data_IF_999002653357
#
_entry.id   IF_999002653357
#
_cell.length_a   1.000
_cell.length_b   1.000
_cell.length_c   1.000
_cell.angle_alpha   90.00
_cell.angle_beta   90.00
_cell.angle_gamma   90.00
#
_symmetry.space_group_name_H-M   'P 1'
#
loop_
_entity.id
_entity.type
_entity.pdbx_description
1 polymer ?
#
# COMPACT_ATOMS: atom_id res chain seq x y z
N UNK A 1 -14.87 1.10 -14.17
CA UNK A 1 -15.29 -0.64 -13.46
C UNK A 1 -15.97 0.04 -12.19
N UNK A 2 -17.08 -0.76 -11.81
CA UNK A 2 -17.85 -0.67 -10.46
C UNK A 2 -17.32 -1.08 -9.57
N UNK A 3 -17.16 -0.46 -8.95
CA UNK A 3 -17.32 -1.11 -7.30
C UNK A 3 -18.41 -1.36 -6.71
N UNK A 4 -18.16 -2.51 -6.17
CA UNK A 4 -19.52 -2.98 -5.67
C UNK A 4 -19.81 -2.40 -4.25
N UNK A 5 -21.42 -2.44 -3.75
CA UNK A 5 -21.40 -1.61 -2.67
C UNK A 5 -21.20 -2.61 -1.66
N UNK A 6 -21.35 -1.94 0.05
CA UNK A 6 -21.38 -3.22 1.04
C UNK A 6 -22.27 -4.22 0.87
N UNK A 7 -23.91 -3.88 0.60
CA UNK A 7 -25.11 -4.96 0.90
C UNK A 7 -24.92 -5.86 0.02
N UNK A 8 -24.29 -5.59 -1.20
CA UNK A 8 -24.42 -6.81 -2.06
C UNK A 8 -23.02 -7.74 -1.54
N UNK A 9 -21.73 -7.44 -1.01
CA UNK A 9 -21.16 -8.46 -0.34
C UNK A 9 -21.56 -9.07 0.79
N UNK A 10 -22.52 -8.13 1.92
CA UNK A 10 -23.13 -9.15 2.70
C UNK A 10 -24.29 -9.91 1.82
N UNK A 11 -24.91 -9.40 1.14
CA UNK A 11 -26.12 -10.74 0.58
C UNK A 11 -25.23 -11.90 0.00
N UNK A 12 -24.22 -12.02 -0.80
CA UNK A 12 -23.15 -12.82 -1.53
C UNK A 12 -22.70 -14.16 0.18
N UNK A 13 -22.33 -12.83 1.32
CA UNK A 13 -21.58 -13.95 2.49
C UNK A 13 -23.06 -14.79 2.88
N UNK A 14 -24.00 -13.90 3.00
CA UNK A 14 -25.56 -14.55 3.56
C UNK A 14 -25.62 -15.73 2.68
N UNK A 15 -25.43 -15.60 1.15
CA UNK A 15 -26.18 -16.83 0.43
C UNK A 15 -25.20 -17.82 1.10
N UNK A 16 -25.83 -19.12 1.59
CA UNK A 16 -24.99 -20.21 2.16
C UNK A 16 -24.37 -20.15 3.27
N UNK A 17 -24.66 -18.78 4.22
CA UNK A 17 -24.32 -18.77 5.78
C UNK A 17 -25.27 -19.85 6.26
N UNK A 18 -25.00 -20.20 7.41
CA UNK A 18 -25.81 -21.59 8.60
C UNK A 18 -26.73 -20.43 9.11
N UNK A 19 -26.64 -19.46 9.27
CA UNK A 19 -26.84 -18.75 10.52
C UNK A 19 -26.89 -17.36 10.12
N UNK A 20 -28.20 -16.51 10.61
CA UNK A 20 -28.73 -15.34 9.85
C UNK A 20 -29.33 -14.52 11.32
N UNK A 21 -28.59 -14.92 12.42
CA UNK A 21 -28.98 -13.93 13.54
C UNK A 21 -28.68 -12.82 13.89
N UNK A 22 -28.78 -11.73 14.92
CA UNK A 22 -27.61 -10.86 14.95
C UNK A 22 -26.61 -10.79 15.20
N UNK A 23 -26.00 -11.78 15.86
CA UNK A 23 -24.41 -12.20 16.07
C UNK A 23 -23.71 -12.61 14.98
N UNK A 24 -24.54 -12.82 13.53
CA UNK A 24 -23.89 -13.83 12.53
C UNK A 24 -23.65 -12.20 11.84
N UNK A 25 -24.75 -11.38 12.04
CA UNK A 25 -24.82 -9.90 10.86
C UNK A 25 -23.54 -9.12 11.72
N UNK A 26 -23.63 -8.92 13.05
CA UNK A 26 -22.13 -8.33 13.47
C UNK A 26 -21.23 -8.95 12.88
N UNK A 27 -20.93 -10.57 13.45
CA UNK A 27 -19.62 -10.92 12.72
C UNK A 27 -19.17 -11.08 11.73
N UNK A 28 -20.56 -10.71 10.43
CA UNK A 28 -20.57 -11.29 9.27
C UNK A 28 -19.72 -9.00 8.46
N UNK A 29 -19.72 -8.36 9.55
CA UNK A 29 -20.07 -6.90 9.01
C UNK A 29 -18.11 -6.44 9.99
N UNK A 30 -17.65 -7.40 10.89
CA UNK A 30 -16.41 -7.20 11.23
C UNK A 30 -15.48 -7.76 9.98
N UNK A 31 -16.10 -9.06 10.01
CA UNK A 31 -15.46 -10.26 8.78
C UNK A 31 -15.03 -9.16 7.50
N UNK A 32 -15.59 -8.45 6.68
CA UNK A 32 -16.03 -7.89 6.16
C UNK A 32 -15.17 -6.91 6.28
N UNK A 33 -14.80 -6.01 7.09
CA UNK A 33 -14.10 -5.23 7.52
C UNK A 33 -12.17 -5.72 7.73
N UNK A 34 -12.48 -6.87 8.33
CA UNK A 34 -11.14 -7.57 8.49
C UNK A 34 -10.44 -8.52 7.02
N UNK A 35 -11.11 -8.46 6.42
CA UNK A 35 -10.91 -8.92 5.09
C UNK A 35 -10.39 -8.08 4.34
N UNK A 36 -10.72 -7.28 4.16
CA UNK A 36 -10.49 -6.46 3.16
C UNK A 36 -9.07 -5.58 3.93
N UNK A 37 -8.86 -5.36 4.83
CA UNK A 37 -7.69 -4.58 5.93
C UNK A 37 -7.08 -6.15 5.86
N UNK A 38 -6.89 -7.08 5.85
CA UNK A 38 -6.17 -8.17 5.14
C UNK A 38 -5.45 -7.96 4.19
N UNK A 39 -6.64 -7.95 3.16
CA UNK A 39 -5.79 -7.97 1.68
C UNK A 39 -4.92 -6.73 1.50
N UNK A 40 -5.35 -5.69 2.19
CA UNK A 40 -4.51 -4.44 2.18
C UNK A 40 -3.31 -4.80 2.47
N UNK A 41 -2.87 -5.89 3.61
CA UNK A 41 -1.79 -5.71 4.64
C UNK A 41 -0.83 -6.29 3.66
N UNK A 42 -1.47 -7.37 2.41
CA UNK A 42 -0.89 -8.78 1.67
C UNK A 42 0.62 -7.86 0.11
N UNK A 43 -0.10 -6.60 -0.61
CA UNK A 43 0.29 -5.61 -0.77
C UNK A 43 -0.37 -4.24 -1.79
N UNK A 44 0.41 -3.77 -1.89
CA UNK A 44 -0.37 -2.54 -2.06
C UNK A 44 -0.85 -1.86 -3.41
N UNK A 45 -1.95 -1.18 -3.34
CA UNK A 45 -3.04 -0.94 -3.95
C UNK A 45 -3.04 0.00 -4.69
N UNK A 46 -3.32 0.33 -6.01
CA UNK A 46 -2.99 1.98 -6.46
C UNK A 46 -4.19 2.82 -6.29
N UNK A 47 -4.86 2.22 -5.57
CA UNK A 47 -6.86 2.37 -5.26
C UNK A 47 -6.09 3.14 -3.75
N UNK A 48 -5.43 2.69 -3.08
CA UNK A 48 -5.65 2.85 -1.83
C UNK A 48 -4.19 4.06 -2.00
N UNK A 49 -3.45 4.21 -2.88
CA UNK A 49 -2.45 5.54 -2.69
C UNK A 49 -2.91 6.70 -3.30
N UNK A 50 -2.05 7.60 -2.58
CA UNK A 50 -2.73 8.80 -2.15
C UNK A 50 -1.77 9.84 -2.42
N UNK A 51 -1.99 11.32 -3.21
CA UNK A 51 -0.71 12.17 -2.76
C UNK A 51 -1.37 13.67 -2.19
N UNK A 52 -0.60 13.49 -1.17
CA UNK A 52 -0.96 14.98 -0.21
C UNK A 52 0.19 15.94 -0.83
N UNK A 53 -0.72 17.04 -0.95
CA UNK A 53 0.27 18.11 -1.76
C UNK A 53 -0.07 19.64 -1.06
N UNK A 54 -1.23 19.26 -0.29
CA UNK A 54 -1.71 20.99 0.30
C UNK A 54 -1.92 20.61 1.84
N UNK A 55 -1.51 19.85 2.85
CA UNK A 55 -1.84 19.77 4.02
C UNK A 55 -0.47 19.57 5.33
N UNK A 56 0.79 18.72 4.41
CA UNK A 56 1.94 18.54 5.03
C UNK A 56 2.90 19.66 4.81
N UNK A 57 3.17 20.29 6.25
CA UNK A 57 4.60 21.87 5.84
C UNK A 57 5.12 21.20 6.80
N UNK A 58 6.48 21.38 6.91
CA UNK A 58 7.54 21.53 7.39
C UNK A 58 7.48 22.79 8.60
N UNK A 59 8.11 22.43 9.79
CA UNK A 59 8.22 23.93 10.63
C UNK A 59 9.56 24.09 11.30
N UNK A 60 9.90 25.70 11.26
CA UNK A 60 11.21 26.06 11.57
C UNK A 60 11.56 25.31 13.03
N UNK A 61 12.56 24.85 13.07
CA UNK A 61 13.47 24.20 14.03
C UNK A 61 12.98 22.82 14.07
N UNK A 62 11.99 22.70 13.72
CA UNK A 62 11.55 21.12 14.10
C UNK A 62 12.20 19.96 13.10
N UNK A 63 12.63 19.24 14.20
CA UNK A 63 13.22 17.93 13.94
C UNK A 63 12.24 16.59 13.91
N UNK A 64 11.12 16.52 14.04
CA UNK A 64 10.88 15.40 14.08
C UNK A 64 8.70 15.55 13.95
N UNK A 65 8.18 14.73 13.37
CA UNK A 65 7.34 15.37 12.76
C UNK A 65 6.02 13.84 13.11
N UNK A 66 5.07 14.05 13.81
CA UNK A 66 3.89 12.81 13.33
C UNK A 66 2.92 13.08 11.98
N UNK A 67 3.12 12.21 11.44
CA UNK A 67 2.41 12.33 10.01
C UNK A 67 1.18 12.18 9.96
N UNK A 68 0.25 11.72 11.21
CA UNK A 68 -1.17 12.84 11.48
C UNK A 68 -1.67 13.68 12.03
N UNK A 69 -0.53 13.81 12.61
CA UNK A 69 -0.67 15.04 13.47
C UNK A 69 -0.52 16.26 12.60
N UNK A 70 0.69 16.12 12.64
CA UNK A 70 1.75 17.39 11.42
C UNK A 70 1.77 17.63 10.26
N UNK A 71 0.91 15.90 9.98
CA UNK A 71 1.03 16.35 8.24
C UNK A 71 0.09 15.65 7.60
N UNK A 72 -1.21 15.80 8.69
CA UNK A 72 -2.23 15.34 8.58
C UNK A 72 -2.68 14.38 7.37
N UNK A 73 -1.79 12.65 7.65
CA UNK A 73 -2.37 11.66 6.73
C UNK A 73 -2.86 11.05 7.49
N UNK A 74 -4.01 10.69 6.88
CA UNK A 74 -5.00 9.91 7.88
C UNK A 74 -4.69 8.12 7.42
N UNK A 75 -4.99 7.23 8.35
CA UNK A 75 -4.75 5.95 7.81
C UNK A 75 -3.40 5.72 6.99
N UNK A 76 -2.37 6.27 7.52
CA UNK A 76 -1.06 5.48 6.77
C UNK A 76 -0.16 4.28 6.64
N UNK A 77 -0.34 3.87 5.89
CA UNK A 77 0.32 2.72 6.11
C UNK A 77 1.74 2.89 5.28
N UNK A 78 2.21 3.34 4.77
CA UNK A 78 3.52 3.60 3.94
C UNK A 78 3.85 4.76 3.26
N UNK A 79 5.08 5.28 3.51
CA UNK A 79 5.62 6.25 2.65
C UNK A 79 6.35 6.15 1.51
N UNK A 80 5.83 6.19 0.66
CA UNK A 80 6.80 6.30 -1.36
C UNK A 80 7.52 7.09 -1.24
N UNK A 81 7.44 8.18 -1.56
CA UNK A 81 8.44 9.56 -1.50
C UNK A 81 7.35 10.74 -0.85
N UNK A 82 8.59 11.84 -0.66
CA UNK A 82 8.40 13.17 0.47
C UNK A 82 9.18 13.75 -0.69
N UNK A 83 8.05 15.44 -1.37
CA UNK A 83 9.05 16.02 -1.77
C UNK A 83 9.10 17.67 -1.40
N UNK A 84 9.89 18.28 -0.67
CA UNK A 84 10.04 19.45 -0.61
C UNK A 84 10.05 20.63 -1.28
N UNK A 85 9.15 21.21 -1.21
CA UNK A 85 8.76 22.25 -2.25
C UNK A 85 9.30 23.73 -1.79
N UNK A 86 10.29 24.55 -2.66
CA UNK A 86 10.93 25.66 -2.40
C UNK A 86 10.51 26.62 -3.25
N UNK A 87 9.31 27.28 -3.00
CA UNK A 87 8.82 28.18 -4.36
C UNK A 87 8.51 27.38 -5.74
N UNK A 88 9.32 27.52 -6.58
CA UNK A 88 9.41 26.69 -7.79
C UNK A 88 10.08 25.24 -8.27
N UNK A 89 10.87 25.33 -7.42
CA UNK A 89 11.78 24.06 -7.11
C UNK A 89 11.04 22.63 -5.97
N UNK A 90 11.37 22.12 -6.80
CA UNK A 90 10.82 20.34 -5.81
C UNK A 90 12.16 19.39 -5.99
N UNK A 91 12.27 19.29 -4.60
CA UNK A 91 13.31 18.59 -4.23
C UNK A 91 12.55 17.20 -3.47
N UNK A 92 12.75 15.92 -4.20
CA UNK A 92 12.82 14.30 -3.46
C UNK A 92 13.90 14.25 -2.29
N UNK A 93 13.25 14.09 -1.37
CA UNK A 93 14.08 13.87 -0.22
C UNK A 93 14.37 12.26 -0.16
N UNK A 94 15.30 12.32 0.38
CA UNK A 94 16.19 10.34 0.19
C UNK A 94 15.81 9.96 1.65
N UNK A 95 14.87 8.63 1.75
CA UNK A 95 15.08 7.86 2.52
C UNK A 95 16.32 7.50 2.54
N UNK A 96 16.29 7.72 4.38
CA UNK A 96 17.05 7.08 5.13
C UNK A 96 17.03 5.72 5.83
N UNK A 97 16.94 4.68 6.69
CA UNK A 97 17.05 4.18 7.99
C UNK A 97 17.42 4.85 9.11
N UNK A 98 16.72 4.75 10.19
CA UNK A 98 16.97 5.27 11.25
C UNK A 98 18.55 4.86 11.96
N UNK A 99 19.36 3.44 11.66
CA UNK A 99 20.59 2.98 11.48
C UNK A 99 21.61 3.91 11.35
N UNK A 100 21.66 3.86 9.70
CA UNK A 100 22.15 4.49 8.76
C UNK A 100 22.10 5.98 8.88
N UNK A 101 20.87 6.73 9.88
CA UNK A 101 21.37 7.69 9.89
C UNK A 101 21.83 8.13 11.04
N UNK A 102 21.68 7.67 12.11
CA UNK A 102 22.36 7.63 13.67
C UNK A 102 24.07 7.61 13.10
N UNK A 103 24.21 6.06 12.44
CA UNK A 103 25.83 6.27 12.64
C UNK A 103 26.42 7.20 11.82
N UNK A 104 25.75 8.13 10.76
CA UNK A 104 25.98 8.85 10.11
C UNK A 104 26.16 10.73 10.93
N UNK A 105 25.45 10.07 11.87
CA UNK A 105 24.99 11.70 12.58
C UNK A 105 24.19 11.41 14.00
N UNK A 106 25.56 10.48 15.00
CA UNK A 106 24.83 10.50 16.13
C UNK A 106 24.26 11.94 16.56
N UNK A 107 24.25 12.52 16.41
CA UNK A 107 23.71 13.61 17.29
C UNK A 107 22.74 14.87 16.00
N UNK A 108 21.98 14.58 15.58
CA UNK A 108 20.69 15.57 14.33
C UNK A 108 20.84 16.85 15.10
N UNK A 109 20.81 16.71 16.40
CA UNK A 109 19.86 18.21 16.60
C UNK A 109 21.40 19.36 16.74
N UNK A 110 22.00 18.70 16.61
CA UNK A 110 23.67 19.58 16.54
C UNK A 110 24.00 20.30 15.20
N UNK A 111 23.14 19.61 14.25
CA UNK A 111 23.08 20.10 13.08
C UNK A 111 22.79 21.36 12.45
N UNK A 112 23.85 22.09 12.02
CA UNK A 112 22.95 23.41 11.37
C UNK A 112 21.61 23.51 10.72
N UNK A 113 20.93 24.23 10.82
CA UNK A 113 19.20 24.29 10.28
C UNK A 113 19.71 24.29 8.98
N UNK A 114 18.91 24.15 7.84
CA UNK A 114 18.73 24.23 6.30
C UNK A 114 17.85 23.12 5.57
N UNK A 115 17.91 23.30 4.64
CA UNK A 115 16.68 22.53 3.55
C UNK A 115 16.90 21.14 3.96
N UNK A 116 15.86 20.67 4.33
CA UNK A 116 15.73 19.43 4.54
C UNK A 116 15.79 18.14 3.40
N UNK A 117 16.92 17.23 3.51
CA UNK A 117 17.41 16.32 2.23
C UNK A 117 16.94 14.92 2.33
N UNK A 118 16.62 14.39 3.75
CA UNK A 118 16.60 13.39 3.66
C UNK A 118 15.48 13.58 4.68
N UNK A 119 14.27 12.11 5.02
CA UNK A 119 13.46 11.70 5.97
C UNK A 119 14.27 10.15 6.42
N UNK A 120 13.82 10.35 7.34
CA UNK A 120 13.96 8.79 8.66
C UNK A 120 12.82 8.54 9.09
N UNK A 121 11.88 6.89 9.11
CA UNK A 121 11.33 6.96 10.11
C UNK A 121 12.10 6.39 11.40
N UNK A 122 11.17 6.98 12.79
CA UNK A 122 11.75 6.70 13.66
C UNK A 122 10.80 6.06 14.79
N UNK A 123 9.84 6.06 14.22
CA UNK A 123 8.09 4.79 14.78
C UNK A 123 7.64 4.70 14.08
N UNK A 124 6.08 4.62 14.48
CA UNK A 124 5.14 3.94 13.35
C UNK A 124 4.52 4.71 12.75
N UNK A 125 4.66 6.04 13.04
CA UNK A 125 4.02 7.53 12.40
C UNK A 125 4.82 8.50 12.34
N UNK A 126 5.94 8.45 13.43
CA UNK A 126 6.71 9.88 13.58
C UNK A 126 8.11 9.76 12.74
N UNK A 127 8.27 10.55 11.47
CA UNK A 127 9.26 11.13 11.21
C UNK A 127 10.41 11.84 11.55
N UNK A 128 11.90 11.74 10.97
CA UNK A 128 12.58 12.60 11.58
C UNK A 128 12.92 13.32 9.57
N UNK A 129 13.40 14.48 9.62
CA UNK A 129 13.99 15.49 8.73
C UNK A 129 15.03 15.91 8.90
N UNK A 130 16.04 15.71 8.18
CA UNK A 130 17.19 16.07 8.17
C UNK A 130 17.76 17.03 7.26
N UNK A 131 18.86 17.50 6.83
CA UNK A 131 18.92 19.07 8.22
C UNK A 131 17.49 19.00 8.85
N UNK A 132 17.76 19.59 10.28
CA UNK A 132 16.54 20.07 10.69
C UNK A 132 16.39 21.29 9.71
N UNK A 133 14.89 21.92 9.26
CA UNK A 133 14.17 22.69 8.14
C UNK A 133 14.74 23.99 8.97
N UNK A 134 15.16 24.75 8.38
CA UNK A 134 15.06 26.23 8.39
C UNK A 134 13.79 27.71 8.12
N UNK A 135 13.18 26.83 7.84
CA UNK A 135 11.74 27.18 7.38
C UNK A 135 10.42 26.50 7.42
N UNK A 136 9.26 27.06 6.92
CA UNK A 136 8.29 26.55 6.61
C UNK A 136 7.67 26.34 5.06
N UNK A 137 8.01 25.04 4.55
CA UNK A 137 8.08 24.40 3.15
C UNK A 137 6.91 23.60 3.08
N UNK A 138 6.63 23.76 2.15
CA UNK A 138 5.36 22.04 1.75
C UNK A 138 6.12 20.99 1.28
N UNK A 139 5.12 20.27 1.31
CA UNK A 139 5.73 18.66 1.36
C UNK A 139 5.13 18.05 0.76
N UNK A 140 5.43 17.63 -0.51
CA UNK A 140 4.19 16.44 -0.85
C UNK A 140 4.24 15.26 -0.97
N UNK A 141 4.01 14.75 -0.57
CA UNK A 141 3.68 13.59 0.24
C UNK A 141 2.94 12.21 -0.83
N UNK A 142 3.68 11.70 -1.36
CA UNK A 142 2.93 10.23 -1.60
C UNK A 142 2.77 8.90 -0.79
N UNK A 143 1.70 8.70 -0.65
CA UNK A 143 1.97 7.50 0.28
C UNK A 143 0.70 6.73 0.13
N UNK A 144 1.00 5.14 1.05
CA UNK A 144 -0.40 4.53 0.96
C UNK A 144 -0.97 4.44 1.92
N UNK A 145 -2.34 4.53 2.32
CA UNK A 145 -3.30 4.38 3.41
C UNK A 145 -3.89 3.02 3.54
N UNK A 146 -4.20 2.74 4.68
CA UNK A 146 -5.64 1.55 5.10
C UNK A 146 -6.62 2.20 4.61
N UNK A 147 -7.18 0.88 4.26
CA UNK A 147 -8.70 1.09 3.77
C UNK A 147 -9.76 1.96 4.74
N UNK A 148 -10.42 2.54 4.55
CA UNK A 148 -11.51 3.12 5.61
C UNK A 148 -12.43 1.60 5.59
N UNK A 149 -12.87 1.30 7.04
CA UNK A 149 -14.03 0.91 7.31
C UNK A 149 -15.18 0.85 6.60
N UNK A 150 -16.13 0.10 6.21
CA UNK A 150 -17.05 0.25 5.72
C UNK A 150 -18.19 0.30 6.79
N UNK A 151 -19.21 1.05 6.94
CA UNK A 151 -20.16 1.01 7.56
C UNK A 151 -21.48 1.20 7.35
N UNK A 152 -21.60 1.94 6.18
CA UNK A 152 -22.73 2.09 5.50
C UNK A 152 -22.73 1.28 4.63
N UNK A 153 -24.31 0.28 4.26
CA UNK A 153 -24.45 -0.38 2.77
C UNK A 153 -24.15 0.27 1.56
N UNK A 154 -24.51 1.47 1.25
CA UNK A 154 -24.07 2.35 0.54
C UNK A 154 -22.73 2.29 -0.57
N UNK A 155 -21.88 2.07 1.30
CA UNK A 155 -20.21 2.37 0.96
C UNK A 155 -19.71 1.43 -0.20
N UNK A 156 -18.46 1.81 -0.88
CA UNK A 156 -17.82 1.48 -2.08
C UNK A 156 -16.41 0.01 -1.32
N UNK A 157 -16.46 -1.03 -1.65
CA UNK A 157 -15.24 -1.73 -1.52
C UNK A 157 -14.16 -0.68 -2.27
N UNK A 158 -13.32 -0.53 -1.37
CA UNK A 158 -11.77 -0.16 -1.78
C UNK A 158 -11.28 -0.10 -3.48
N UNK A 159 -11.33 -1.62 -3.50
CA UNK A 159 -10.83 -2.71 -4.50
C UNK A 159 -11.55 -2.64 -5.75
N UNK A 160 -10.89 -2.69 -6.93
CA UNK A 160 -11.58 -3.22 -8.27
C UNK A 160 -11.38 -4.24 -8.30
N UNK A 161 -12.41 -5.13 -8.52
CA UNK A 161 -11.76 -6.94 -9.33
C UNK A 161 -11.93 -7.74 -8.21
N UNK A 162 -12.25 -7.76 -6.90
CA UNK A 162 -11.89 -8.38 -5.65
C UNK A 162 -12.75 -8.55 -4.54
N UNK A 163 -14.22 -8.83 -5.38
CA UNK A 163 -15.10 -9.22 -4.96
C UNK A 163 -15.35 -10.67 -3.94
N UNK A 164 -15.14 -11.63 -5.10
CA UNK A 164 -15.27 -12.98 -4.91
C UNK A 164 -14.41 -12.95 -3.81
N UNK A 165 -13.04 -12.73 -3.80
CA UNK A 165 -12.03 -12.74 -2.43
C UNK A 165 -11.83 -12.13 -1.09
N UNK A 166 -12.81 -11.02 -1.56
CA UNK A 166 -13.41 -10.68 -0.24
C UNK A 166 -14.60 -11.73 0.53
N UNK A 167 -15.44 -11.81 -0.10
CA UNK A 167 -16.34 -12.75 -0.16
C UNK A 167 -15.94 -13.97 0.29
N UNK A 168 -14.87 -14.95 -0.05
CA UNK A 168 -14.56 -15.96 1.03
C UNK A 168 -13.77 -15.52 2.05
N UNK A 169 -12.97 -14.84 2.15
CA UNK A 169 -12.10 -14.10 3.10
C UNK A 169 -12.69 -13.95 3.91
N UNK A 170 -14.27 -13.11 4.07
CA UNK A 170 -15.23 -12.41 5.07
C UNK A 170 -15.84 -13.31 5.52
N UNK A 171 -16.39 -15.11 4.53
CA UNK A 171 -16.80 -15.96 5.56
C UNK A 171 -16.12 -17.01 6.06
N UNK A 172 -14.77 -16.80 5.62
CA UNK A 172 -13.79 -17.84 6.62
C UNK A 172 -13.63 -16.80 7.57
N UNK A 173 -13.12 -15.88 8.00
CA UNK A 173 -13.39 -14.97 8.96
C UNK A 173 -14.70 -15.39 9.98
N UNK A 174 -15.57 -14.22 9.65
CA UNK A 174 -17.07 -14.86 10.12
C UNK A 174 -17.55 -16.23 10.64
N UNK A 175 -16.66 -17.26 10.14
CA UNK A 175 -17.01 -18.49 10.62
C UNK A 175 -15.55 -18.97 11.74
N UNK A 176 -14.98 -18.10 11.94
CA UNK A 176 -14.13 -18.04 13.06
C UNK A 176 -14.55 -17.68 14.56
N UNK A 177 -14.83 -15.75 14.23
CA UNK A 177 -15.51 -15.52 14.58
C UNK A 177 -16.82 -15.82 15.62
N UNK A 178 -17.90 -16.73 14.86
CA UNK A 178 -19.05 -17.61 15.58
C UNK A 178 -18.36 -18.76 16.19
N UNK A 179 -17.01 -18.84 16.68
CA UNK A 179 -16.56 -20.17 17.08
C UNK A 179 -15.92 -21.34 16.07
N UNK A 180 -15.49 -20.74 14.78
CA UNK A 180 -14.60 -21.86 14.24
C UNK A 180 -13.47 -22.05 14.84
N UNK A 181 -12.44 -22.63 13.54
CA UNK A 181 -11.06 -22.63 14.11
C UNK A 181 -10.62 -21.38 13.64
N UNK A 182 -9.20 -20.71 14.45
CA UNK A 182 -8.65 -19.35 14.42
C UNK A 182 -7.45 -19.80 13.14
N UNK A 183 -7.01 -18.88 12.28
CA UNK A 183 -6.37 -18.98 11.00
C UNK A 183 -5.50 -17.69 11.39
N UNK A 184 -4.75 -17.42 10.39
CA UNK A 184 -4.03 -16.38 9.80
C UNK A 184 -4.12 -15.78 8.86
N UNK A 185 -5.00 -14.19 8.89
CA UNK A 185 -6.03 -13.84 7.70
C UNK A 185 -5.25 -13.34 6.85
N UNK A 186 -3.69 -12.91 7.55
CA UNK A 186 -3.29 -12.41 6.03
C UNK A 186 -2.30 -13.53 5.25
N UNK A 187 -2.35 -14.35 5.56
CA UNK A 187 -1.76 -15.55 5.08
C UNK A 187 -2.85 -16.17 3.78
N UNK A 188 -4.05 -16.20 4.56
CA UNK A 188 -5.34 -16.78 3.97
C UNK A 188 -5.71 -15.67 2.59
N UNK A 189 -5.55 -14.28 3.17
CA UNK A 189 -5.83 -13.45 1.97
C UNK A 189 -4.84 -13.54 0.58
N UNK A 190 -3.43 -13.85 1.13
CA UNK A 190 -2.75 -14.37 0.21
C UNK A 190 -2.94 -15.49 -0.52
N UNK A 191 -3.31 -15.97 -0.02
CA UNK A 191 -4.21 -17.36 -0.80
C UNK A 191 -5.32 -17.17 -1.83
N UNK A 192 -6.02 -16.61 -1.71
CA UNK A 192 -7.29 -16.11 -2.55
C UNK A 192 -6.61 -15.09 -3.55
N UNK A 193 -5.53 -14.28 -3.26
CA UNK A 193 -5.46 -13.47 -4.35
C UNK A 193 -4.55 -14.17 -5.38
N UNK A 194 -3.60 -15.07 -4.57
CA UNK A 194 -2.77 -15.80 -5.31
C UNK A 194 -3.89 -16.85 -6.52
N UNK A 195 -5.24 -17.34 -6.32
CA UNK A 195 -5.93 -17.97 -6.68
C UNK A 195 -6.93 -17.12 -7.79
N UNK A 196 -6.92 -15.96 -7.37
CA UNK A 196 -7.31 -15.03 -8.35
C UNK A 196 -6.45 -14.51 -9.88
N UNK A 197 -5.70 -14.29 -9.28
CA UNK A 197 -4.40 -14.02 -10.59
C UNK A 197 -4.12 -15.52 -11.41
N UNK A 198 -4.53 -16.52 -10.93
CA UNK A 198 -4.27 -17.88 -11.25
C UNK A 198 -5.65 -18.39 -12.83
N UNK A 199 -6.51 -17.45 -12.01
CA UNK A 199 -7.85 -17.64 -12.74
C UNK A 199 -7.69 -16.62 -13.96
N UNK A 200 -7.42 -15.53 -13.68
CA UNK A 200 -7.66 -14.65 -15.00
C UNK A 200 -6.65 -15.11 -15.91
N UNK A 201 -5.51 -15.84 -15.42
CA UNK A 201 -4.39 -16.10 -16.13
C UNK A 201 -4.93 -17.81 -16.90
N UNK A 202 -6.27 -17.63 -16.37
CA UNK A 202 -6.36 -19.77 -17.35
C UNK A 202 -7.46 -18.90 -18.72
N UNK A 203 -8.48 -17.65 -18.26
CA UNK A 203 -9.04 -16.79 -19.43
C UNK A 203 -8.12 -17.31 -20.75
N UNK A 204 -9.45 -18.01 -21.97
CA UNK A 204 -8.74 -18.32 -22.82
C UNK A 204 -8.70 -17.16 -24.06
N UNK A 205 -8.32 -15.83 -23.55
CA UNK A 205 -8.73 -15.03 -24.22
C UNK A 205 -7.57 -13.59 -24.41
N UNK A 206 -7.17 -14.03 -23.04
CA UNK A 206 -5.79 -13.30 -23.08
C UNK A 206 -4.49 -13.85 -24.32
N UNK A 207 -4.72 -13.94 -25.50
CA UNK A 207 -3.48 -13.87 -26.59
C UNK A 207 -2.24 -13.53 -25.87
N UNK A 208 -1.17 -14.03 -24.77
CA UNK A 208 0.10 -14.00 -24.82
C UNK A 208 0.14 -13.22 -25.89
N UNK A 209 0.28 -11.56 -26.09
CA UNK A 209 1.03 -10.90 -27.07
C UNK A 209 3.01 -11.73 -26.69
N UNK A 210 2.91 -12.68 -27.42
CA UNK A 210 4.71 -13.03 -27.44
C UNK A 210 5.39 -11.64 -27.67
N UNK A 211 6.27 -11.60 -25.98
CA UNK A 211 6.91 -10.42 -25.76
C UNK A 211 7.83 -10.76 -27.62
N UNK A 212 8.12 -10.28 -28.29
CA UNK A 212 8.89 -10.13 -29.48
C UNK A 212 10.48 -10.85 -28.91
N UNK A 213 10.39 -10.50 -27.86
CA UNK A 213 12.00 -11.20 -26.77
C UNK A 213 11.81 -12.27 -26.44
N UNK A 214 10.62 -13.10 -26.67
CA UNK A 214 10.16 -14.26 -25.63
C UNK A 214 10.78 -15.44 -26.70
N UNK A 215 11.14 -15.21 -27.80
CA UNK A 215 12.28 -16.25 -28.45
C UNK A 215 13.23 -16.01 -28.05
N UNK A 216 13.86 -16.81 -27.07
CA UNK A 216 14.78 -17.21 -26.88
C UNK A 216 15.69 -17.60 -28.19
N UNK A 217 16.54 -17.08 -29.04
CA UNK A 217 16.65 -17.86 -30.50
C UNK A 217 17.61 -18.80 -29.58
N UNK A 218 17.29 -20.37 -30.00
CA UNK A 218 17.91 -21.33 -29.62
C UNK A 218 19.02 -21.29 -30.53
N UNK A 219 20.21 -20.67 -29.84
CA UNK A 219 21.31 -20.96 -30.33
C UNK A 219 21.79 -20.18 -31.83
N UNK A 220 21.78 -18.89 -31.64
CA UNK A 220 22.97 -18.41 -32.22
C UNK A 220 23.70 -17.18 -31.71
N UNK A 221 24.96 -17.92 -30.85
CA UNK A 221 26.14 -16.97 -29.55
C UNK A 221 27.05 -16.27 -31.01
N UNK A 222 26.64 -16.41 -32.36
CA UNK A 222 27.46 -15.64 -33.27
C UNK A 222 26.69 -14.34 -33.43
N UNK A 223 25.43 -13.99 -33.15
CA UNK A 223 25.05 -12.59 -33.78
C UNK A 223 25.10 -11.71 -32.47
N UNK A 224 25.45 -12.36 -30.94
CA UNK A 224 25.64 -11.31 -30.29
C UNK A 224 27.12 -10.90 -30.07
N UNK A 225 27.86 -11.67 -30.64
CA UNK A 225 28.92 -11.00 -30.56
C UNK A 225 29.35 -9.91 -31.70
N UNK A 226 28.58 -9.98 -32.30
CA UNK A 226 28.40 -8.96 -33.38
C UNK A 226 27.90 -7.45 -33.48
N UNK A 227 27.32 -7.51 -32.26
CA UNK A 227 26.31 -6.08 -31.83
C UNK A 227 27.24 -5.37 -31.48
N UNK A 228 27.25 -4.29 -31.98
CA UNK A 228 28.27 -2.92 -31.75
C UNK A 228 28.07 -2.76 -30.45
N UNK A 229 27.16 -2.62 -29.54
CA UNK A 229 27.06 -2.34 -28.11
C UNK A 229 27.62 -3.50 -27.24
N UNK A 230 27.53 -4.42 -27.92
CA UNK A 230 28.79 -5.94 -26.93
C UNK A 230 30.01 -5.80 -26.93
N UNK A 231 30.58 -4.72 -27.71
CA UNK A 231 32.16 -4.72 -27.50
C UNK A 231 32.48 -4.76 -26.28
N UNK A 232 33.21 -5.94 -25.53
CA UNK A 232 34.10 -5.44 -24.77
C UNK A 232 35.13 -4.49 -24.75
N UNK A 233 35.55 -3.74 -23.69
CA UNK A 233 36.08 -3.05 -23.22
C UNK A 233 37.31 -3.42 -22.93
#
# INVERSE_FOLDING_TARGET
>A
MSRTALLEIKRRIFTGFPKTDGEAIIAVELAINDAIRSIASVRDFNELIVTDEENAFTATNQLSYDASLDWNLTRLKKIYSIKLMDGSNSRKLIFKPSNELNEALPYPEQISTGYATHYTPIGSSMYQLTPIPDGVYPLYIKYSQWPAALSADTDLVPFDNLDTQIVFLAKDIANAYLGGTYFDFAKRAGQYLAQGVREENREPDHKRVAQPFSTSPKGNHGEYWNDPFCKRS
#
